data_IF_692460587560
#
_entry.id   IF_692460587560
#
_cell.length_a   1.000
_cell.length_b   1.000
_cell.length_c   1.000
_cell.angle_alpha   90.00
_cell.angle_beta   90.00
_cell.angle_gamma   90.00
#
_symmetry.space_group_name_H-M   'P 1'
#
loop_
_entity.id
_entity.type
_entity.pdbx_description
1 polymer ?
#
# COMPACT_ATOMS: atom_id res chain seq x y z
N UNK A 1 -0.13 -80.77 55.13
CA UNK A 1 -1.07 -79.80 55.48
C UNK A 1 -1.16 -78.74 54.86
N UNK A 2 -2.58 -78.55 53.95
CA UNK A 2 -2.88 -77.71 53.05
C UNK A 2 -3.45 -76.15 53.65
N UNK A 3 -3.67 -75.29 52.91
CA UNK A 3 -3.97 -74.09 52.89
C UNK A 3 -3.34 -72.77 52.76
N UNK A 4 -2.96 -72.00 52.00
CA UNK A 4 -4.18 -71.06 50.91
C UNK A 4 -4.18 -70.18 49.87
N UNK A 5 -4.62 -70.30 48.67
CA UNK A 5 -4.83 -69.45 47.88
C UNK A 5 -5.13 -67.80 48.07
N UNK A 6 -4.36 -66.66 47.85
CA UNK A 6 -5.13 -65.32 47.36
C UNK A 6 -4.75 -65.16 46.04
N UNK A 7 -5.22 -64.32 45.39
CA UNK A 7 -5.57 -63.49 44.17
C UNK A 7 -5.21 -62.64 43.72
N UNK A 8 -4.84 -62.50 42.93
CA UNK A 8 -4.59 -61.07 41.73
C UNK A 8 -4.12 -60.12 42.02
N UNK A 9 -2.72 -59.05 41.72
CA UNK A 9 -3.36 -58.02 41.09
C UNK A 9 -2.07 -57.48 39.99
N UNK A 10 -2.18 -57.83 38.20
CA UNK A 10 -1.20 -57.28 37.32
C UNK A 10 -1.42 -55.75 37.35
N UNK A 11 0.23 -55.32 37.99
CA UNK A 11 0.62 -53.88 37.44
C UNK A 11 1.67 -53.87 36.42
N UNK A 12 1.65 -53.53 35.14
CA UNK A 12 2.02 -53.47 34.41
C UNK A 12 3.46 -52.37 34.74
N UNK A 13 4.68 -52.48 34.63
CA UNK A 13 5.94 -51.07 34.71
C UNK A 13 5.75 -50.78 32.69
N UNK A 14 5.06 -49.79 32.84
CA UNK A 14 5.28 -48.84 31.13
C UNK A 14 7.12 -48.40 31.30
N UNK A 15 8.09 -48.76 30.57
CA UNK A 15 9.34 -48.51 30.87
C UNK A 15 9.24 -47.47 29.72
N UNK A 16 9.68 -46.05 30.34
CA UNK A 16 9.83 -44.85 29.56
C UNK A 16 10.78 -44.87 28.79
N UNK A 17 10.91 -45.07 27.35
CA UNK A 17 11.93 -44.39 26.04
C UNK A 17 11.76 -42.97 26.36
N UNK A 18 13.31 -42.25 26.73
CA UNK A 18 13.07 -41.06 26.46
C UNK A 18 13.32 -41.02 24.70
N UNK A 19 12.56 -40.45 23.58
CA UNK A 19 12.82 -39.78 22.55
C UNK A 19 13.92 -38.29 22.78
N UNK A 20 15.17 -38.19 22.58
CA UNK A 20 15.82 -37.27 22.46
C UNK A 20 15.03 -36.15 21.21
N UNK A 21 14.46 -35.04 21.98
CA UNK A 21 14.33 -34.28 20.74
C UNK A 21 14.56 -33.04 20.56
N UNK A 22 15.74 -33.37 19.77
CA UNK A 22 16.48 -32.51 18.86
C UNK A 22 15.61 -31.42 18.11
N UNK A 23 15.36 -30.23 18.83
CA UNK A 23 14.70 -29.17 18.24
C UNK A 23 14.90 -28.92 16.78
N UNK A 24 13.20 -29.60 16.01
CA UNK A 24 12.69 -28.90 14.61
C UNK A 24 11.97 -27.63 15.23
N UNK A 25 12.29 -26.67 14.70
CA UNK A 25 11.49 -25.43 15.50
C UNK A 25 11.24 -25.42 14.18
N UNK A 26 9.63 -25.61 14.45
CA UNK A 26 9.09 -25.46 12.37
C UNK A 26 9.11 -24.21 11.70
N UNK A 27 9.70 -24.64 11.13
CA UNK A 27 10.40 -23.12 10.13
C UNK A 27 9.15 -22.46 9.44
N UNK A 28 7.96 -21.46 10.24
CA UNK A 28 7.06 -20.58 9.79
C UNK A 28 7.15 -20.44 7.73
N UNK A 29 6.32 -20.63 7.68
CA UNK A 29 6.41 -20.57 6.04
C UNK A 29 6.34 -19.02 5.73
N UNK A 30 8.10 -18.54 5.47
CA UNK A 30 7.95 -17.38 4.62
C UNK A 30 7.05 -16.76 3.82
N UNK A 31 5.84 -16.13 3.86
CA UNK A 31 4.96 -15.27 3.48
C UNK A 31 5.86 -15.07 2.22
N UNK A 32 5.96 -14.94 1.39
CA UNK A 32 6.46 -14.46 0.15
C UNK A 32 6.70 -13.19 0.09
N UNK A 33 6.87 -11.98 0.15
CA UNK A 33 6.62 -10.59 0.25
C UNK A 33 6.06 -10.31 -1.14
N UNK A 34 4.25 -9.97 -1.36
CA UNK A 34 4.15 -9.60 -2.87
C UNK A 34 5.05 -8.71 -3.28
N UNK A 35 5.70 -9.42 -4.88
CA UNK A 35 6.41 -8.12 -5.68
C UNK A 35 5.55 -7.10 -6.32
N UNK A 36 4.56 -6.87 -5.18
CA UNK A 36 3.44 -5.50 -5.95
C UNK A 36 3.37 -4.62 -4.19
N UNK A 37 3.68 -3.45 -4.60
CA UNK A 37 3.25 -2.53 -3.83
C UNK A 37 1.94 -1.57 -3.65
N UNK A 38 0.53 -1.32 -3.12
CA UNK A 38 -0.44 -0.71 -3.12
C UNK A 38 -0.54 0.03 -2.47
N UNK A 39 -0.82 1.88 -3.37
CA UNK A 39 -0.75 3.03 -2.59
C UNK A 39 -2.73 3.41 -2.62
N UNK A 40 -2.57 5.07 -2.26
CA UNK A 40 -3.79 5.38 -2.24
C UNK A 40 -3.47 6.53 -1.55
N UNK A 41 -4.51 7.58 -1.85
CA UNK A 41 -4.81 8.58 -1.76
C UNK A 41 -6.10 9.28 -1.40
N UNK A 42 -6.95 10.17 -0.61
CA UNK A 42 -8.00 10.69 -1.08
C UNK A 42 -7.31 12.33 -1.39
N UNK A 43 -8.32 12.75 -2.39
CA UNK A 43 -7.34 14.54 -2.93
C UNK A 43 -8.86 15.00 -2.21
N UNK A 44 -8.50 16.31 -2.01
CA UNK A 44 -9.53 17.43 -1.59
C UNK A 44 -8.74 18.80 -2.16
N UNK A 45 -9.63 19.86 -2.03
CA UNK A 45 -8.83 21.16 -2.41
C UNK A 45 -8.38 21.41 -0.87
N UNK A 46 -8.85 21.50 0.24
CA UNK A 46 -8.48 21.54 1.20
C UNK A 46 -7.23 21.29 1.80
N UNK A 47 -6.64 20.20 1.09
CA UNK A 47 -4.96 19.64 1.01
C UNK A 47 -4.11 20.47 0.22
N UNK A 48 -4.72 21.24 -0.70
CA UNK A 48 -3.32 22.34 -1.51
C UNK A 48 -3.23 22.62 -0.94
N UNK A 49 -1.59 23.75 -1.27
CA UNK A 49 -0.69 24.43 -1.10
C UNK A 49 -0.68 25.79 -1.59
N UNK A 50 -0.99 26.25 -1.48
CA UNK A 50 -2.45 27.08 -0.61
C UNK A 50 -3.94 26.45 -0.75
N UNK A 51 -4.51 26.12 0.52
CA UNK A 51 -5.79 25.31 -0.05
C UNK A 51 -6.78 26.33 -0.92
N UNK A 52 -8.05 26.23 -1.53
CA UNK A 52 -8.78 26.59 -2.45
C UNK A 52 -9.90 26.15 -1.80
N UNK A 53 -11.55 26.70 -2.69
CA UNK A 53 -12.64 26.55 -2.26
C UNK A 53 -13.26 25.86 -2.95
N UNK A 54 -12.23 25.03 -3.35
CA UNK A 54 -13.41 24.11 -4.46
C UNK A 54 -14.18 22.99 -3.90
N UNK A 55 -15.51 22.65 -4.38
CA UNK A 55 -16.17 21.43 -3.67
C UNK A 55 -15.49 20.06 -4.59
N UNK A 56 -14.40 19.85 -5.01
CA UNK A 56 -14.01 18.77 -5.65
C UNK A 56 -12.95 18.07 -4.55
N UNK A 57 -13.49 16.84 -5.21
CA UNK A 57 -13.07 15.32 -4.34
C UNK A 57 -12.34 14.14 -5.16
N UNK A 58 -11.75 13.17 -4.32
CA UNK A 58 -11.18 12.27 -5.64
C UNK A 58 -10.45 11.35 -4.44
N UNK A 59 -10.11 9.99 -5.32
CA UNK A 59 -9.30 8.99 -4.57
C UNK A 59 -8.79 8.49 -5.68
N UNK A 60 -7.13 8.20 -5.36
CA UNK A 60 -6.01 7.23 -6.19
C UNK A 60 -6.68 6.12 -5.62
N UNK A 61 -6.14 5.03 -6.29
CA UNK A 61 -5.57 4.06 -6.82
C UNK A 61 -4.57 3.40 -7.06
N UNK A 62 -3.50 3.28 -6.82
CA UNK A 62 -1.99 3.03 -7.63
C UNK A 62 -1.38 1.30 -6.83
N UNK A 63 -0.72 1.12 -7.83
CA UNK A 63 0.23 -0.65 -7.78
C UNK A 63 1.44 -0.32 -8.68
N UNK A 64 2.50 -0.69 -7.37
CA UNK A 64 3.83 -0.34 -7.95
C UNK A 64 4.20 -2.09 -8.12
N UNK A 65 4.59 -2.64 -9.50
CA UNK A 65 5.68 -3.59 -9.30
C UNK A 65 7.23 -3.57 -9.27
N UNK A 66 7.61 -4.05 -8.04
CA UNK A 66 9.33 -4.04 -7.50
C UNK A 66 9.96 -4.69 -8.45
N UNK A 67 9.38 -5.15 -8.61
CA UNK A 67 10.47 -6.19 -10.03
C UNK A 67 10.76 -5.45 -11.35
N UNK A 68 9.39 -4.73 -11.77
CA UNK A 68 9.79 -4.09 -13.46
C UNK A 68 9.65 -2.38 -12.93
N UNK A 69 9.22 -2.04 -11.91
CA UNK A 69 9.23 -0.79 -11.32
C UNK A 69 7.93 0.41 -12.40
N UNK A 70 7.06 -0.89 -12.66
CA UNK A 70 5.81 -0.71 -13.38
C UNK A 70 5.04 0.21 -12.42
N UNK A 71 4.42 1.43 -11.98
CA UNK A 71 3.16 2.35 -11.48
C UNK A 71 2.35 2.12 -12.31
N UNK A 72 1.06 2.22 -11.97
CA UNK A 72 -0.22 1.24 -12.75
C UNK A 72 -1.23 2.44 -11.63
N UNK A 73 -2.30 3.08 -12.29
CA UNK A 73 -3.06 3.77 -11.32
C UNK A 73 -4.64 4.26 -11.89
N UNK A 74 -5.13 4.02 -11.19
CA UNK A 74 -6.75 5.08 -11.29
C UNK A 74 -7.20 6.35 -10.36
N UNK A 75 -7.12 7.53 -11.07
CA UNK A 75 -7.53 8.50 -10.27
C UNK A 75 -8.74 8.62 -10.44
N UNK A 76 -10.17 8.91 -9.62
CA UNK A 76 -11.51 9.32 -9.61
C UNK A 76 -11.65 10.27 -8.87
N UNK A 77 -12.18 11.45 -9.74
CA UNK A 77 -12.71 12.55 -9.05
C UNK A 77 -14.45 13.40 -9.21
N UNK A 78 -14.76 14.06 -8.74
CA UNK A 78 -16.10 14.94 -9.11
C UNK A 78 -16.05 16.30 -8.54
N UNK A 79 -16.73 16.60 -8.56
CA UNK A 79 -17.39 18.08 -8.36
C UNK A 79 -16.58 19.18 -8.36
N UNK A 80 -15.43 18.85 -9.63
CA UNK A 80 -14.81 20.05 -9.69
C UNK A 80 -14.96 21.27 -10.16
N UNK A 81 -14.81 22.82 -10.22
CA UNK A 81 -15.37 24.02 -10.52
C UNK A 81 -15.32 24.07 -12.21
N UNK A 82 -14.30 23.01 -12.87
CA UNK A 82 -15.16 23.22 -14.07
C UNK A 82 -13.95 21.94 -14.56
N UNK A 83 -14.03 21.73 -16.19
CA UNK A 83 -13.21 20.52 -16.52
C UNK A 83 -11.82 20.43 -16.22
N UNK A 84 -11.61 19.46 -15.62
CA UNK A 84 -9.88 19.18 -15.81
C UNK A 84 -8.98 18.96 -17.04
N UNK A 85 -8.00 20.01 -17.02
CA UNK A 85 -7.24 20.17 -17.63
C UNK A 85 -5.40 19.37 -17.75
N UNK A 86 -5.39 19.22 -16.42
CA UNK A 86 -4.38 18.41 -16.09
C UNK A 86 -4.57 17.30 -14.72
N UNK A 87 -3.44 16.41 -14.70
CA UNK A 87 -3.48 15.94 -13.69
C UNK A 87 -2.00 15.40 -13.66
N UNK A 88 -1.39 15.29 -12.67
CA UNK A 88 -0.02 15.00 -12.07
C UNK A 88 0.20 14.39 -10.75
N UNK A 89 1.23 13.13 -10.84
CA UNK A 89 1.98 12.79 -9.32
C UNK A 89 2.80 13.98 -9.57
N UNK A 90 2.99 14.80 -8.18
CA UNK A 90 4.54 15.45 -8.22
C UNK A 90 5.06 14.96 -6.76
N UNK A 91 6.53 15.47 -6.52
CA UNK A 91 7.14 14.73 -5.69
C UNK A 91 9.06 15.42 -5.78
N UNK A 92 9.98 15.02 -5.12
CA UNK A 92 9.41 14.79 -3.68
C UNK A 92 8.84 16.17 -3.27
N UNK A 93 7.83 15.72 -2.11
CA UNK A 93 7.69 16.29 -1.03
C UNK A 93 6.99 15.70 0.31
N UNK A 94 7.41 16.12 1.09
CA UNK A 94 6.25 15.59 2.12
C UNK A 94 4.77 16.45 2.30
N UNK A 95 4.12 15.96 2.95
CA UNK A 95 2.83 16.53 3.12
C UNK A 95 3.01 17.94 3.61
N UNK A 96 1.80 19.38 3.08
CA UNK A 96 2.23 20.95 3.12
C UNK A 96 3.16 21.31 2.29
N UNK A 97 3.88 20.71 1.71
CA UNK A 97 4.91 21.43 0.65
C UNK A 97 4.63 20.96 -0.45
N UNK A 98 5.47 22.12 -1.85
CA UNK A 98 4.93 21.80 -2.93
C UNK A 98 6.15 21.35 -3.91
N UNK A 99 5.85 20.38 -4.47
CA UNK A 99 6.99 19.93 -5.47
C UNK A 99 6.74 20.25 -7.34
N UNK A 100 8.33 20.05 -7.99
CA UNK A 100 7.92 19.95 -9.22
C UNK A 100 6.80 17.92 -9.48
N UNK A 101 6.83 18.34 -11.09
CA UNK A 101 5.87 17.15 -11.50
C UNK A 101 7.00 15.71 -11.58
N UNK A 102 6.53 14.70 -10.75
CA UNK A 102 7.36 13.69 -10.98
C UNK A 102 6.42 12.63 -11.85
N UNK A 103 5.49 12.13 -12.41
CA UNK A 103 4.83 11.75 -13.69
C UNK A 103 3.46 12.66 -14.09
N UNK A 104 3.45 12.70 -15.16
CA UNK A 104 2.50 13.20 -15.71
C UNK A 104 1.72 12.39 -16.18
N UNK A 105 0.36 12.78 -16.04
CA UNK A 105 -0.97 12.09 -16.52
C UNK A 105 -1.28 11.74 -17.94
N UNK A 106 -1.45 10.76 -18.37
CA UNK A 106 -1.68 10.79 -19.89
C UNK A 106 -2.92 11.42 -20.30
N UNK A 107 -3.88 11.54 -19.62
CA UNK A 107 -5.69 12.07 -19.36
C UNK A 107 -5.89 12.63 -17.90
N UNK A 108 -6.10 13.59 -17.87
CA UNK A 108 -6.88 14.37 -17.23
C UNK A 108 -8.59 13.55 -16.57
N UNK A 109 -8.97 12.97 -17.69
CA UNK A 109 -10.51 13.10 -17.78
C UNK A 109 -10.77 11.83 -16.62
N UNK A 110 -11.99 12.20 -15.86
CA UNK A 110 -12.18 10.87 -14.65
C UNK A 110 -12.88 10.01 -15.33
N UNK A 111 -12.42 8.35 -15.18
CA UNK A 111 -11.11 7.81 -14.46
C UNK A 111 -10.03 8.40 -14.97
N UNK A 112 -9.35 8.94 -14.15
CA UNK A 112 -8.26 9.20 -15.04
C UNK A 112 -6.79 7.77 -14.86
N UNK A 113 -6.69 7.22 -15.70
CA UNK A 113 -5.97 6.03 -15.76
C UNK A 113 -4.25 6.53 -16.53
N UNK A 114 -3.38 5.66 -15.66
CA UNK A 114 -2.57 5.51 -16.30
C UNK A 114 -1.26 4.50 -16.10
N UNK A 115 -0.03 4.14 -16.40
CA UNK A 115 1.00 3.25 -16.25
C UNK A 115 2.48 3.77 -16.62
N UNK A 116 3.22 3.66 -15.83
CA UNK A 116 4.90 4.19 -16.25
C UNK A 116 5.63 3.29 -15.99
N UNK A 117 6.81 3.23 -16.10
CA UNK A 117 7.90 2.53 -15.67
C UNK A 117 8.71 3.53 -14.51
N UNK A 118 8.96 3.41 -13.36
CA UNK A 118 9.58 4.25 -12.35
C UNK A 118 11.21 4.22 -12.47
N UNK A 119 11.77 5.61 -12.43
CA UNK A 119 12.93 5.52 -12.05
C UNK A 119 13.72 5.36 -10.50
N UNK A 120 14.69 4.14 -10.14
CA UNK A 120 14.95 3.89 -9.17
C UNK A 120 14.81 4.81 -7.85
N UNK A 121 15.07 6.00 -7.63
CA UNK A 121 14.65 7.46 -7.33
C UNK A 121 13.19 7.66 -7.39
N UNK A 122 12.44 7.34 -8.44
CA UNK A 122 11.33 7.66 -8.10
C UNK A 122 10.47 7.12 -7.00
N UNK A 123 10.78 5.38 -7.48
CA UNK A 123 10.29 4.56 -6.49
C UNK A 123 10.89 4.33 -5.12
N UNK A 124 11.79 4.91 -5.14
CA UNK A 124 12.20 5.53 -3.44
C UNK A 124 11.67 6.94 -2.69
N UNK A 125 10.90 7.73 -3.50
CA UNK A 125 10.13 8.55 -3.07
C UNK A 125 8.85 8.17 -3.06
N UNK A 126 8.68 7.76 -3.78
CA UNK A 126 6.72 7.39 -3.51
C UNK A 126 6.98 6.01 -2.56
N UNK A 127 7.54 5.28 -2.16
CA UNK A 127 7.50 4.05 -1.11
C UNK A 127 7.87 4.98 0.22
N UNK A 128 8.32 6.26 0.12
CA UNK A 128 9.01 7.20 1.62
C UNK A 128 7.20 7.95 1.47
N UNK A 129 6.31 8.39 0.54
CA UNK A 129 5.23 8.44 1.05
C UNK A 129 5.42 10.24 0.57
N UNK A 130 6.73 10.58 -0.36
CA UNK A 130 6.93 12.14 -0.59
C UNK A 130 6.14 12.27 -2.03
N UNK A 131 5.16 11.39 -2.35
CA UNK A 131 4.32 11.89 -3.66
C UNK A 131 2.87 12.28 -3.30
N UNK A 132 2.17 13.15 -4.29
CA UNK A 132 0.71 13.76 -4.12
C UNK A 132 0.40 13.61 -5.36
N UNK A 133 -0.70 13.07 -5.62
CA UNK A 133 -1.65 13.66 -6.63
C UNK A 133 -2.29 14.46 -6.94
N UNK A 134 -2.37 15.50 -7.99
CA UNK A 134 -3.18 16.53 -8.17
C UNK A 134 -4.01 16.79 -9.48
N UNK A 135 -5.21 17.38 -9.77
CA UNK A 135 -5.97 17.82 -10.65
C UNK A 135 -5.86 19.38 -10.54
N UNK A 136 -6.03 19.71 -12.19
CA UNK A 136 -5.86 21.24 -12.13
C UNK A 136 -7.10 21.47 -12.93
N UNK A 137 -7.88 22.81 -12.94
CA UNK A 137 -8.79 23.19 -13.64
C UNK A 137 -8.17 24.56 -14.27
N UNK A 138 -8.92 25.37 -15.26
CA UNK A 138 -8.81 26.79 -15.67
C UNK A 138 -8.96 27.67 -14.58
N UNK A 139 -9.84 27.36 -13.76
CA UNK A 139 -10.17 27.84 -12.14
C UNK A 139 -8.96 28.20 -11.26
N UNK A 140 -8.72 26.78 -11.67
CA UNK A 140 -7.12 26.65 -10.36
C UNK A 140 -6.38 25.64 -10.55
N UNK A 141 -5.65 26.48 -11.57
CA UNK A 141 -4.18 26.19 -12.66
C UNK A 141 -3.09 25.59 -11.88
N UNK A 142 -2.42 26.22 -10.44
CA UNK A 142 -1.69 25.68 -9.80
C UNK A 142 -2.24 24.41 -8.72
N UNK A 143 -3.08 23.62 -8.86
CA UNK A 143 -4.07 22.67 -8.26
C UNK A 143 -5.08 23.11 -7.84
N UNK A 144 -6.34 22.15 -8.34
CA UNK A 144 -7.53 22.28 -7.69
C UNK A 144 -7.76 21.00 -6.24
N UNK A 145 -7.11 19.77 -6.18
CA UNK A 145 -7.55 19.21 -5.68
C UNK A 145 -5.97 18.36 -5.35
N UNK A 146 -5.70 17.75 -4.41
CA UNK A 146 -4.15 17.51 -3.84
C UNK A 146 -4.61 16.02 -2.78
N UNK A 147 -4.21 14.81 -2.74
CA UNK A 147 -3.83 14.21 -2.27
C UNK A 147 -2.65 13.26 -2.00
N UNK A 148 -1.60 13.31 -0.63
CA UNK A 148 -0.58 12.41 -0.45
C UNK A 148 -1.15 10.89 -0.35
N UNK A 149 0.33 10.43 -1.41
CA UNK A 149 0.31 9.40 -1.92
C UNK A 149 0.68 8.59 -1.20
N UNK A 150 0.54 7.47 -0.25
CA UNK A 150 0.45 6.60 1.14
C UNK A 150 0.22 5.03 0.63
N UNK A 151 1.21 4.30 1.21
CA UNK A 151 1.36 2.80 1.31
C UNK A 151 0.03 2.70 1.53
N UNK A 152 -0.77 1.55 0.97
CA UNK A 152 -2.20 0.76 1.94
C UNK A 152 -1.28 -0.80 2.49
#
# INVERSE_FOLDING_TARGET
MNTSTRIVRVALLAGTVAFAACGMTPMAPMMAATNTATFGAVLSSAAEVPANASPGTGTLDATLDKSSNVLRWTLTYASLTGPATMAHFHGPAMAGANAGVAVPFPSAMSPAKGETVLTAAQVADLMAGKWYANVHTAANPGGEIRGQVMAK
#
